data_IF_605196156332
#
_entry.id   IF_605196156332
#
_cell.length_a   1.000
_cell.length_b   1.000
_cell.length_c   1.000
_cell.angle_alpha   90.00
_cell.angle_beta   90.00
_cell.angle_gamma   90.00
#
_symmetry.space_group_name_H-M   'P 1'
#
loop_
_entity.id
_entity.type
_entity.pdbx_description
1 polymer ?
#
# COMPACT_ATOMS: atom_id res chain seq x y z
N UNK A 1 55.70 -30.26 0.40
CA UNK A 1 54.40 -30.82 0.50
C UNK A 1 53.52 -29.06 0.45
N UNK A 2 53.36 -28.64 -0.23
CA UNK A 2 52.18 -27.79 -0.34
C UNK A 2 50.99 -28.01 -0.27
N UNK A 3 50.25 -27.54 0.38
CA UNK A 3 48.63 -28.38 0.95
C UNK A 3 47.96 -26.65 0.52
N UNK A 4 47.42 -26.95 -0.46
CA UNK A 4 46.13 -25.95 -1.05
C UNK A 4 45.25 -26.04 -0.14
N UNK A 5 44.62 -25.10 0.85
CA UNK A 5 43.66 -24.57 1.32
C UNK A 5 42.33 -24.13 0.17
N UNK A 6 41.58 -24.86 -0.19
CA UNK A 6 40.25 -24.07 -1.08
C UNK A 6 39.41 -23.43 0.04
N UNK A 7 39.87 -22.03 0.00
CA UNK A 7 38.72 -21.65 0.45
C UNK A 7 37.29 -21.12 0.02
N UNK A 8 36.22 -22.50 0.39
CA UNK A 8 34.78 -22.43 -0.44
C UNK A 8 33.89 -20.91 -0.16
N UNK A 9 34.07 -20.46 -0.60
CA UNK A 9 33.37 -19.09 -0.56
C UNK A 9 31.76 -19.48 -0.58
N UNK A 10 31.59 -19.56 0.72
CA UNK A 10 29.73 -19.75 0.42
C UNK A 10 29.29 -18.34 0.26
N UNK A 11 28.88 -18.21 -0.89
CA UNK A 11 28.28 -17.08 -1.34
C UNK A 11 26.96 -16.85 -1.22
N UNK A 12 26.21 -16.96 0.35
CA UNK A 12 24.82 -16.49 0.93
C UNK A 12 24.29 -15.76 -0.22
N UNK A 13 23.44 -16.45 -0.65
CA UNK A 13 22.42 -15.49 -1.90
C UNK A 13 21.32 -15.09 -1.20
N UNK A 14 21.11 -13.88 -0.34
CA UNK A 14 20.04 -13.51 -0.08
C UNK A 14 19.48 -12.92 -1.48
N UNK A 15 18.24 -13.24 -1.04
CA UNK A 15 17.32 -13.71 -2.26
C UNK A 15 16.84 -11.91 -1.79
N UNK A 16 17.44 -10.35 -2.08
CA UNK A 16 16.86 -9.06 -2.02
C UNK A 16 15.32 -9.34 -3.10
N UNK A 17 14.43 -9.44 -2.35
CA UNK A 17 13.10 -9.09 -3.05
C UNK A 17 13.00 -7.87 -3.73
N UNK A 18 13.33 -7.28 -4.88
CA UNK A 18 13.29 -6.14 -5.49
C UNK A 18 12.06 -5.71 -5.41
N UNK A 19 11.98 -3.74 -5.46
CA UNK A 19 10.52 -3.29 -5.57
C UNK A 19 9.48 -3.98 -6.47
N UNK A 20 10.24 -4.23 -7.37
CA UNK A 20 9.74 -4.62 -9.29
C UNK A 20 8.52 -6.12 -8.47
N UNK A 21 9.29 -6.47 -7.59
CA UNK A 21 8.78 -8.16 -7.70
C UNK A 21 7.59 -7.85 -6.09
N UNK A 22 7.72 -6.57 -5.24
CA UNK A 22 6.82 -6.56 -4.28
C UNK A 22 5.45 -5.73 -5.21
N UNK A 23 5.54 -4.84 -6.43
CA UNK A 23 4.79 -4.41 -7.05
C UNK A 23 3.78 -5.21 -7.91
N UNK A 24 4.71 -6.13 -8.18
CA UNK A 24 3.70 -7.68 -8.92
C UNK A 24 3.13 -7.87 -7.93
N UNK A 25 3.44 -8.70 -6.65
CA UNK A 25 2.58 -8.93 -5.43
C UNK A 25 1.56 -8.27 -5.34
N UNK A 26 1.58 -6.81 -5.09
CA UNK A 26 0.60 -5.79 -4.69
C UNK A 26 -0.55 -5.77 -5.70
N UNK A 27 -0.71 -6.63 -7.09
CA UNK A 27 -1.43 -6.48 -7.89
C UNK A 27 -2.94 -7.14 -7.49
N UNK A 28 -3.47 -6.50 -7.50
CA UNK A 28 -5.06 -7.41 -7.36
C UNK A 28 -5.72 -6.29 -6.33
N UNK A 29 -6.35 -6.97 -5.41
CA UNK A 29 -7.93 -5.95 -4.47
C UNK A 29 -7.44 -6.43 -3.25
N UNK A 30 -7.48 -5.21 -2.40
CA UNK A 30 -6.85 -5.39 -1.04
C UNK A 30 -7.82 -4.52 -0.31
N UNK A 31 -8.64 -5.21 0.93
CA UNK A 31 -9.68 -4.41 1.79
C UNK A 31 -9.23 -4.51 3.19
N UNK A 32 -9.67 -3.45 4.20
CA UNK A 32 -9.35 -3.85 5.59
C UNK A 32 -11.23 -3.10 6.16
N UNK A 33 -11.17 -3.73 6.98
CA UNK A 33 -12.58 -3.06 7.95
C UNK A 33 -12.11 -2.32 8.86
N UNK A 34 -12.71 -1.27 9.00
CA UNK A 34 -12.47 -0.31 10.10
C UNK A 34 -13.89 0.37 10.73
N UNK A 35 -13.68 0.99 11.60
CA UNK A 35 -14.71 1.65 12.66
C UNK A 35 -14.66 3.45 12.73
N UNK A 36 -15.63 4.52 12.49
CA UNK A 36 -15.35 5.61 12.57
C UNK A 36 -15.40 5.69 14.42
N UNK A 37 -15.30 7.09 14.53
CA UNK A 37 -15.58 7.53 16.08
C UNK A 37 -16.62 7.43 16.56
N UNK A 38 -17.71 7.19 15.74
CA UNK A 38 -18.85 7.16 16.17
C UNK A 38 -19.61 5.39 15.84
N UNK A 39 -18.63 4.60 16.09
CA UNK A 39 -18.54 3.24 16.16
C UNK A 39 -18.78 2.67 14.83
N UNK A 40 -18.85 3.30 13.70
CA UNK A 40 -19.68 3.19 12.17
C UNK A 40 -18.59 1.85 11.61
N UNK A 41 -19.21 1.02 11.14
CA UNK A 41 -18.06 0.16 10.23
C UNK A 41 -18.28 0.61 9.02
N UNK A 42 -16.67 0.52 8.07
CA UNK A 42 -16.53 0.64 7.13
C UNK A 42 -15.75 -0.25 6.85
N UNK A 43 -15.76 0.09 4.92
CA UNK A 43 -14.90 -0.86 4.62
C UNK A 43 -13.75 -0.15 3.35
N UNK A 44 -11.97 0.09 3.37
CA UNK A 44 -11.44 0.52 2.61
C UNK A 44 -11.27 -0.46 1.77
N UNK A 45 -11.08 -0.74 0.31
CA UNK A 45 -11.01 -1.09 -0.70
C UNK A 45 -9.78 -0.87 -1.27
N UNK A 46 -8.79 -1.17 -1.81
CA UNK A 46 -7.53 -0.77 -2.47
C UNK A 46 -7.18 -1.71 -3.81
N UNK A 47 -7.17 -1.04 -5.16
CA UNK A 47 -6.67 -2.23 -6.17
C UNK A 47 -6.09 -1.47 -6.68
N UNK A 48 -4.95 -2.29 -7.28
CA UNK A 48 -3.54 -2.22 -7.75
C UNK A 48 -3.53 -2.50 -9.09
N UNK A 49 -3.49 -2.23 -9.83
CA UNK A 49 -3.06 -2.53 -11.61
C UNK A 49 -1.76 -1.91 -11.48
N UNK A 50 -0.66 -2.38 -12.05
CA UNK A 50 0.17 -2.12 -12.67
C UNK A 50 1.04 -0.60 -11.54
N UNK A 51 1.23 0.48 -12.15
CA UNK A 51 1.42 1.52 -11.08
C UNK A 51 0.39 2.11 -10.69
N UNK A 52 -0.50 2.02 -11.24
CA UNK A 52 -2.07 2.77 -10.71
C UNK A 52 -2.82 1.85 -9.81
N UNK A 53 -3.58 2.84 -9.03
CA UNK A 53 -4.43 2.76 -7.83
C UNK A 53 -6.18 2.88 -8.00
N UNK A 54 -6.72 2.29 -7.05
CA UNK A 54 -8.22 2.52 -7.33
C UNK A 54 -8.06 2.40 -5.67
N UNK A 55 -9.25 3.54 -4.70
CA UNK A 55 -9.30 3.44 -3.04
C UNK A 55 -10.38 3.58 -3.17
N UNK A 56 -11.41 2.75 -2.81
CA UNK A 56 -12.88 2.99 -2.07
C UNK A 56 -12.98 3.01 -0.65
N UNK A 57 -14.16 3.76 -0.08
CA UNK A 57 -14.41 3.65 1.15
C UNK A 57 -15.74 3.34 0.84
N UNK A 58 -16.47 2.28 1.56
CA UNK A 58 -17.66 1.84 1.66
C UNK A 58 -18.57 1.22 2.40
N UNK A 59 -19.67 2.05 2.53
CA UNK A 59 -20.58 2.36 4.07
C UNK A 59 -21.26 1.34 3.53
N UNK A 60 -21.89 0.99 4.84
CA UNK A 60 -23.40 -0.21 4.69
C UNK A 60 -23.57 -1.30 3.76
N UNK A 61 -24.56 -1.23 2.77
CA UNK A 61 -24.99 -1.96 1.44
C UNK A 61 -23.40 -2.28 0.63
N UNK A 62 -22.09 -1.93 0.49
CA UNK A 62 -21.19 -1.39 0.09
C UNK A 62 -21.46 -0.55 -1.10
N UNK A 63 -22.15 0.98 0.20
CA UNK A 63 -22.35 2.00 -0.69
C UNK A 63 -20.84 2.56 -0.62
N UNK A 64 -20.34 3.36 -2.27
CA UNK A 64 -19.15 4.19 -1.85
C UNK A 64 -19.70 5.18 -1.82
N UNK A 65 -18.92 5.68 -0.63
CA UNK A 65 -19.04 7.01 -0.01
C UNK A 65 -17.80 7.81 -0.72
N UNK A 66 -16.20 7.45 -0.46
CA UNK A 66 -15.68 7.89 -0.92
C UNK A 66 -14.67 7.41 -2.57
N UNK A 67 -13.83 7.79 -3.51
CA UNK A 67 -13.40 7.34 -4.31
C UNK A 67 -12.29 8.02 -4.71
N UNK A 68 -11.22 7.48 -4.87
CA UNK A 68 -10.21 7.88 -5.19
C UNK A 68 -8.76 7.20 -6.49
N UNK A 69 -8.45 8.07 -7.36
CA UNK A 69 -7.57 7.27 -8.09
C UNK A 69 -6.34 7.81 -8.41
N UNK A 70 -5.09 7.39 -8.88
CA UNK A 70 -4.13 7.82 -9.14
C UNK A 70 -3.02 6.70 -9.68
N UNK A 71 -1.86 7.22 -9.19
CA UNK A 71 -0.68 6.42 -9.87
C UNK A 71 0.45 6.08 -8.38
N UNK A 72 0.61 4.98 -8.17
CA UNK A 72 1.62 4.66 -7.17
C UNK A 72 3.01 4.23 -7.40
N UNK A 73 4.07 4.27 -6.99
CA UNK A 73 5.11 4.09 -6.91
C UNK A 73 5.95 3.52 -5.63
N UNK A 74 6.73 2.42 -5.99
CA UNK A 74 7.35 1.73 -4.58
C UNK A 74 8.91 2.96 -4.18
N UNK A 75 9.37 2.91 -3.27
CA UNK A 75 10.77 3.30 -2.93
C UNK A 75 11.30 2.51 -1.57
N UNK A 76 12.62 3.05 -1.66
CA UNK A 76 13.59 2.71 -0.39
C UNK A 76 13.89 3.76 0.21
N UNK A 77 13.81 3.85 1.41
CA UNK A 77 14.06 4.67 2.45
C UNK A 77 14.99 4.29 3.28
N UNK A 78 16.09 4.10 3.26
CA UNK A 78 16.96 3.26 3.95
C UNK A 78 16.28 1.93 4.25
N UNK A 79 16.05 1.00 5.55
CA UNK A 79 15.59 -0.28 5.48
C UNK A 79 14.44 -0.21 5.60
N UNK A 80 13.32 0.73 5.07
CA UNK A 80 11.72 1.05 5.05
C UNK A 80 11.70 0.62 3.38
N UNK A 81 10.69 0.33 3.36
CA UNK A 81 10.03 0.00 2.17
C UNK A 81 9.08 1.23 2.40
N UNK A 82 8.65 1.73 1.36
CA UNK A 82 7.89 3.22 0.75
C UNK A 82 6.81 3.05 -0.08
N UNK A 83 6.04 3.46 0.40
CA UNK A 83 4.69 3.42 -1.12
C UNK A 83 4.58 4.92 -1.64
N UNK A 84 4.91 5.40 -2.57
CA UNK A 84 4.15 6.66 -2.71
C UNK A 84 2.68 6.60 -3.42
N UNK A 85 1.77 7.49 -3.57
CA UNK A 85 0.52 7.81 -4.57
C UNK A 85 0.52 8.94 -4.53
N UNK A 86 0.51 9.34 -6.05
CA UNK A 86 0.78 10.79 -6.84
C UNK A 86 -0.75 10.81 -7.54
N UNK A 87 -0.31 11.86 -8.22
CA UNK A 87 -1.58 12.14 -9.02
C UNK A 87 -2.87 12.03 -8.63
N UNK A 88 -3.54 12.43 -7.50
CA UNK A 88 -4.39 11.98 -6.92
C UNK A 88 -5.74 12.49 -7.60
N UNK A 89 -6.88 11.96 -8.00
CA UNK A 89 -8.17 12.63 -8.08
C UNK A 89 -8.90 11.85 -7.31
N UNK A 90 -9.99 12.74 -6.52
CA UNK A 90 -10.68 11.90 -5.44
C UNK A 90 -12.02 12.69 -5.65
N UNK A 91 -13.34 12.16 -4.75
CA UNK A 91 -14.54 13.02 -4.77
C UNK A 91 -15.41 11.79 -4.28
N UNK A 92 -16.79 12.23 -4.09
CA UNK A 92 -17.62 10.92 -3.47
C UNK A 92 -17.92 9.75 -4.76
N UNK A 93 -17.75 10.06 -6.00
CA UNK A 93 -18.18 8.65 -6.82
C UNK A 93 -16.36 9.07 -8.21
N UNK A 94 -16.52 7.47 -8.26
CA UNK A 94 -15.76 7.62 -9.82
C UNK A 94 -16.04 8.81 -11.18
N UNK A 95 -17.37 8.89 -11.06
CA UNK A 95 -17.72 10.17 -12.18
C UNK A 95 -17.85 11.33 -11.45
N UNK A 96 -17.52 11.88 -10.15
CA UNK A 96 -17.49 13.04 -9.42
C UNK A 96 -15.56 13.00 -8.70
N UNK A 97 -14.78 13.44 -9.49
CA UNK A 97 -13.36 13.18 -8.79
C UNK A 97 -13.22 14.40 -9.50
N UNK A 98 -12.19 14.98 -8.66
CA UNK A 98 -10.94 16.12 -8.84
C UNK A 98 -10.03 16.02 -8.47
N UNK A 99 -8.84 16.49 -9.09
CA UNK A 99 -7.17 16.48 -8.85
C UNK A 99 -6.73 17.12 -7.46
N UNK A 100 -6.78 16.44 -6.64
CA UNK A 100 -6.11 17.05 -5.11
C UNK A 100 -4.87 16.59 -5.86
N UNK A 101 -3.62 18.34 -4.82
CA UNK A 101 -2.43 18.53 -4.48
C UNK A 101 -1.87 17.90 -2.95
N UNK A 102 -2.18 16.70 -2.91
CA UNK A 102 -1.85 16.31 -1.63
C UNK A 102 -1.25 15.00 -1.77
N UNK A 103 -0.10 14.57 -2.34
CA UNK A 103 0.20 13.41 -2.80
C UNK A 103 1.11 12.69 -1.02
N UNK A 104 0.83 11.32 -1.22
CA UNK A 104 0.45 10.55 0.09
C UNK A 104 1.52 9.46 0.30
N UNK A 105 2.53 9.44 1.25
CA UNK A 105 3.61 8.86 1.80
C UNK A 105 3.82 7.73 2.67
N UNK A 106 3.42 6.28 2.14
CA UNK A 106 3.29 5.45 3.58
C UNK A 106 4.56 4.58 3.48
N UNK A 107 5.25 4.09 5.22
CA UNK A 107 5.69 3.02 5.01
C UNK A 107 5.15 1.85 5.26
N UNK A 108 5.47 0.96 4.31
CA UNK A 108 4.93 -0.87 4.17
C UNK A 108 5.66 -1.94 4.29
N UNK A 109 4.86 -2.88 4.90
CA UNK A 109 5.28 -4.18 5.02
C UNK A 109 4.15 -5.43 4.12
N UNK A 110 5.03 -5.78 2.92
CA UNK A 110 4.22 -6.99 2.45
C UNK A 110 4.57 -8.09 2.90
N UNK A 111 3.51 -9.07 3.48
CA UNK A 111 3.63 -10.65 3.65
C UNK A 111 2.80 -11.20 2.78
N UNK A 112 2.58 -12.20 2.76
CA UNK A 112 1.63 -13.08 1.15
C UNK A 112 0.22 -12.87 0.83
N UNK A 113 -0.64 -12.52 1.54
CA UNK A 113 -1.88 -11.98 1.79
C UNK A 113 -2.01 -11.00 2.76
N UNK A 114 -0.90 -10.07 2.99
CA UNK A 114 -1.06 -9.22 3.81
C UNK A 114 -0.44 -7.92 3.26
N UNK A 115 -0.86 -6.47 3.83
CA UNK A 115 -0.35 -5.15 3.39
C UNK A 115 -0.31 -4.34 4.18
N UNK A 116 0.51 -4.11 5.08
CA UNK A 116 0.42 -3.52 6.47
C UNK A 116 1.04 -1.95 5.98
N UNK A 117 0.22 -0.94 5.94
CA UNK A 117 0.71 0.42 5.65
C UNK A 117 0.77 1.37 6.66
N UNK A 118 1.44 1.95 7.28
CA UNK A 118 1.52 3.57 7.49
C UNK A 118 1.16 4.50 6.81
N UNK A 119 -0.54 4.50 7.79
CA UNK A 119 -0.80 5.92 6.80
C UNK A 119 -0.70 7.38 7.70
N UNK A 120 -0.94 8.35 7.18
CA UNK A 120 -0.99 9.69 7.69
C UNK A 120 -0.17 9.98 8.32
N UNK A 121 1.20 9.31 8.41
CA UNK A 121 2.57 9.98 9.19
C UNK A 121 3.43 10.72 8.84
N UNK A 122 3.21 11.22 7.46
CA UNK A 122 4.11 12.08 6.75
C UNK A 122 3.95 13.63 7.03
N UNK A 123 2.43 13.92 7.13
CA UNK A 123 1.84 15.67 7.67
C UNK A 123 0.75 15.47 7.84
N UNK A 124 0.45 16.07 9.37
CA UNK A 124 -0.82 16.75 9.32
C UNK A 124 -2.18 17.15 8.32
N UNK A 125 -2.93 16.15 8.61
CA UNK A 125 -3.82 16.34 7.82
C UNK A 125 -5.05 15.96 8.54
N UNK A 126 -6.40 17.03 8.46
CA UNK A 126 -7.24 17.91 9.50
C UNK A 126 -8.34 16.18 9.27
N UNK A 127 -9.00 16.18 10.38
CA UNK A 127 -9.58 14.49 10.74
C UNK A 127 -8.89 13.37 10.06
N UNK A 128 -7.36 13.63 10.00
CA UNK A 128 -6.83 12.33 9.34
C UNK A 128 -5.51 12.13 9.82
N UNK A 129 -5.78 11.22 11.22
CA UNK A 129 -4.54 10.53 12.32
C UNK A 129 -3.91 9.83 11.74
N UNK A 130 -2.25 9.43 11.86
CA UNK A 130 -1.49 8.72 11.81
C UNK A 130 -2.03 7.00 12.11
N UNK A 131 -1.86 6.33 11.13
CA UNK A 131 -2.53 5.03 11.59
C UNK A 131 -1.75 3.73 10.60
N UNK A 132 -2.29 2.91 11.52
CA UNK A 132 -1.53 1.55 10.70
C UNK A 132 -2.74 0.30 10.66
N UNK A 133 -2.72 0.17 8.49
CA UNK A 133 -4.04 -0.40 8.09
C UNK A 133 -3.21 -1.80 8.07
N UNK A 134 -3.94 -2.55 8.55
CA UNK A 134 -3.65 -4.46 7.44
C UNK A 134 -4.57 -4.50 6.72
N UNK A 135 -4.30 -4.67 5.69
CA UNK A 135 -5.45 -4.64 4.25
C UNK A 135 -4.71 -6.34 4.08
N UNK A 136 -6.09 -7.43 3.57
CA UNK A 136 -5.71 -8.64 3.39
C UNK A 136 -6.03 -8.36 1.78
N UNK A 137 -5.55 -9.39 1.61
CA UNK A 137 -5.96 -9.49 -0.26
C UNK A 137 -7.36 -10.22 -0.63
N UNK A 138 -7.96 -9.94 -1.28
CA UNK A 138 -8.73 -10.63 -1.96
C UNK A 138 -8.72 -11.96 -2.57
N UNK A 139 -9.51 -13.21 -2.75
CA UNK A 139 -9.25 -14.43 -3.17
C UNK A 139 -9.53 -14.03 -4.64
N UNK A 140 -8.82 -14.61 -5.23
CA UNK A 140 -9.67 -14.78 -6.88
C UNK A 140 -10.61 -15.43 -6.86
#
# INVERSE_FOLDING_TARGET
MKRLITLAAITTLFALTTLADDLAKLEGKWSVKKTNGEGQAFTQVLEIKKDTFKFKILRGDNEVAIYAEGKLKLEKAGPFNVVKFTDIKAGASESDIQAIDDDRVSIYVLGDNTWTVAANFDKDRDGHKPSLDAYTKAAK
#
